data_IF_314845708072
#
_entry.id   IF_314845708072
#
_cell.length_a   1.000
_cell.length_b   1.000
_cell.length_c   1.000
_cell.angle_alpha   90.00
_cell.angle_beta   90.00
_cell.angle_gamma   90.00
#
_symmetry.space_group_name_H-M   'P 1'
#
loop_
_entity.id
_entity.type
_entity.pdbx_description
1 polymer ?
#
# COMPACT_ATOMS: atom_id res chain seq x y z
N UNK A 1 112.51 -52.66 50.84
CA UNK A 1 112.82 -51.29 49.80
C UNK A 1 111.74 -51.37 48.07
N UNK A 2 110.88 -50.46 49.15
CA UNK A 2 109.48 -50.29 48.06
C UNK A 2 110.37 -49.04 47.24
N UNK A 3 110.51 -49.09 45.93
CA UNK A 3 110.47 -48.56 44.61
C UNK A 3 109.70 -47.90 44.23
N UNK A 4 109.02 -46.88 44.02
CA UNK A 4 108.39 -46.32 43.68
C UNK A 4 108.14 -45.69 42.31
N UNK A 5 107.39 -46.07 40.95
CA UNK A 5 108.02 -45.77 39.52
C UNK A 5 106.28 -46.03 38.67
N UNK A 6 105.42 -45.32 38.76
CA UNK A 6 104.89 -45.15 37.59
C UNK A 6 103.98 -44.24 38.16
N UNK A 7 104.75 -42.17 37.75
CA UNK A 7 103.88 -41.09 38.00
C UNK A 7 104.23 -40.75 36.11
N UNK A 8 104.10 -41.10 35.36
CA UNK A 8 104.17 -40.49 33.65
C UNK A 8 103.60 -40.87 32.63
N UNK A 9 102.42 -41.37 32.47
CA UNK A 9 101.52 -42.27 31.65
C UNK A 9 99.91 -41.53 31.57
N UNK A 10 99.80 -40.02 32.28
CA UNK A 10 98.38 -40.43 32.34
C UNK A 10 97.95 -38.84 32.10
N UNK A 11 98.82 -37.88 31.49
CA UNK A 11 98.55 -36.85 31.06
C UNK A 11 97.36 -36.44 29.72
N UNK A 12 98.01 -36.93 28.60
CA UNK A 12 97.49 -36.92 27.46
C UNK A 12 96.24 -37.64 27.42
N UNK A 13 96.28 -39.15 27.62
CA UNK A 13 94.95 -39.93 27.73
C UNK A 13 94.20 -39.40 28.80
N UNK A 14 94.20 -38.51 29.46
CA UNK A 14 92.97 -37.87 29.89
C UNK A 14 92.58 -36.33 29.64
N UNK A 15 93.27 -35.57 28.82
CA UNK A 15 93.10 -35.15 27.59
C UNK A 15 92.10 -35.32 26.67
N UNK A 16 92.74 -36.45 25.90
CA UNK A 16 91.54 -37.29 25.03
C UNK A 16 90.58 -37.27 24.92
N UNK A 17 90.24 -38.06 26.52
CA UNK A 17 89.18 -38.55 27.10
C UNK A 17 88.44 -36.96 27.96
N UNK A 18 88.66 -36.09 27.68
CA UNK A 18 88.30 -35.02 27.76
C UNK A 18 87.52 -34.32 26.47
N UNK A 19 88.50 -34.20 25.60
CA UNK A 19 88.13 -33.77 24.39
C UNK A 19 86.86 -34.55 23.75
N UNK A 20 86.51 -36.01 24.32
CA UNK A 20 85.42 -36.52 23.49
C UNK A 20 84.12 -36.62 24.61
N UNK A 21 84.50 -36.09 26.05
CA UNK A 21 83.29 -35.89 26.73
C UNK A 21 82.67 -34.51 26.14
N UNK A 22 84.03 -33.32 25.96
CA UNK A 22 82.94 -32.18 25.93
C UNK A 22 82.46 -32.34 24.42
N UNK A 23 82.67 -33.33 23.33
CA UNK A 23 82.24 -33.06 22.06
C UNK A 23 80.90 -34.09 22.35
N UNK A 24 80.94 -35.12 22.94
CA UNK A 24 79.93 -35.87 23.37
C UNK A 24 78.76 -34.60 24.01
N UNK A 25 79.14 -33.82 24.65
CA UNK A 25 78.27 -32.81 25.47
C UNK A 25 77.63 -31.85 24.42
N UNK A 26 78.57 -31.21 23.42
CA UNK A 26 78.40 -30.15 22.69
C UNK A 26 77.12 -30.74 21.91
N UNK A 27 77.46 -31.97 21.21
CA UNK A 27 76.58 -32.91 20.50
C UNK A 27 75.46 -32.82 20.88
N UNK A 28 75.26 -33.63 22.54
CA UNK A 28 73.89 -33.63 22.70
C UNK A 28 73.35 -32.52 23.34
N UNK A 29 74.24 -30.74 23.61
CA UNK A 29 73.47 -29.81 23.84
C UNK A 29 72.87 -28.98 22.43
N UNK A 30 73.95 -29.21 21.39
CA UNK A 30 73.07 -28.96 19.90
C UNK A 30 71.81 -30.03 19.15
N UNK A 31 71.96 -31.25 19.55
CA UNK A 31 70.62 -32.05 19.30
C UNK A 31 69.48 -31.34 19.89
N UNK A 32 69.79 -31.23 21.27
CA UNK A 32 68.22 -30.64 22.31
C UNK A 32 68.11 -29.36 22.04
N UNK A 33 68.88 -28.31 21.37
CA UNK A 33 69.04 -27.12 20.85
C UNK A 33 68.03 -27.33 19.71
N UNK A 34 67.97 -27.93 18.80
CA UNK A 34 67.30 -28.28 17.59
C UNK A 34 66.08 -28.92 17.38
N UNK A 35 66.23 -30.05 18.46
CA UNK A 35 64.97 -30.74 19.04
C UNK A 35 63.58 -29.25 19.56
N UNK A 36 64.12 -28.76 20.35
CA UNK A 36 63.72 -27.22 20.91
C UNK A 36 62.97 -25.95 19.75
N UNK A 37 64.01 -25.91 18.68
CA UNK A 37 63.64 -25.43 17.57
C UNK A 37 62.49 -25.86 16.68
N UNK A 38 63.00 -27.31 16.40
CA UNK A 38 61.51 -27.99 15.67
C UNK A 38 60.51 -27.63 15.82
N UNK A 39 60.09 -27.78 17.18
CA UNK A 39 58.77 -28.03 18.24
C UNK A 39 58.48 -26.14 18.09
N UNK A 40 59.20 -25.60 18.30
CA UNK A 40 58.69 -24.00 18.33
C UNK A 40 58.44 -23.44 16.74
N UNK A 41 58.85 -24.41 15.72
CA UNK A 41 58.50 -24.06 14.37
C UNK A 41 56.97 -24.80 14.00
N UNK A 42 57.09 -25.70 14.67
CA UNK A 42 55.82 -26.55 14.57
C UNK A 42 54.86 -26.10 15.16
N UNK A 43 55.21 -25.21 15.79
CA UNK A 43 54.04 -24.43 16.82
C UNK A 43 53.65 -22.45 16.23
N UNK A 44 54.51 -22.63 15.78
CA UNK A 44 54.52 -21.24 14.76
C UNK A 44 53.76 -21.47 13.76
N UNK A 45 54.41 -22.88 12.80
CA UNK A 45 53.54 -23.45 11.89
C UNK A 45 51.95 -23.41 12.41
N UNK A 46 51.34 -24.05 13.20
CA UNK A 46 50.26 -24.72 13.38
C UNK A 46 49.13 -23.31 14.17
N UNK A 47 50.49 -22.34 14.68
CA UNK A 47 48.98 -20.95 15.06
C UNK A 47 49.04 -19.96 13.72
N UNK A 48 49.86 -20.03 12.67
CA UNK A 48 49.76 -19.25 11.28
C UNK A 48 48.96 -19.91 10.85
N UNK A 49 48.67 -20.88 10.69
CA UNK A 49 47.25 -22.00 10.03
C UNK A 49 45.87 -21.36 10.69
N UNK A 50 46.03 -21.51 11.90
CA UNK A 50 44.80 -21.26 12.62
C UNK A 50 44.49 -19.80 12.45
N UNK A 51 45.32 -18.99 12.10
CA UNK A 51 45.31 -17.15 12.11
C UNK A 51 44.89 -17.05 10.54
N UNK A 52 45.41 -17.50 9.84
CA UNK A 52 44.72 -17.91 8.76
C UNK A 52 43.24 -18.55 8.27
N UNK A 53 43.33 -19.24 9.39
CA UNK A 53 41.65 -19.76 9.05
C UNK A 53 40.42 -18.76 9.81
N UNK A 54 41.08 -18.10 10.59
CA UNK A 54 40.04 -17.01 11.45
C UNK A 54 40.02 -15.83 10.16
N UNK A 55 41.39 -14.99 9.61
CA UNK A 55 40.97 -14.29 8.51
C UNK A 55 40.12 -14.89 7.30
N UNK A 56 39.82 -15.82 7.15
CA UNK A 56 38.92 -16.45 5.99
C UNK A 56 37.81 -16.37 6.25
N UNK A 57 37.77 -16.83 7.75
CA UNK A 57 36.12 -16.49 8.59
C UNK A 57 35.87 -15.56 8.78
N UNK A 58 36.75 -14.33 9.02
CA UNK A 58 36.00 -13.35 8.97
C UNK A 58 35.79 -12.67 7.98
N UNK A 59 36.86 -12.57 6.97
CA UNK A 59 36.48 -12.06 5.48
C UNK A 59 35.11 -12.39 5.25
N UNK A 60 34.42 -14.01 5.38
CA UNK A 60 33.36 -14.53 4.64
C UNK A 60 32.44 -13.71 5.59
N UNK A 61 32.21 -13.85 7.38
CA UNK A 61 31.57 -12.59 7.73
C UNK A 61 30.96 -11.08 7.11
N UNK A 62 32.58 -10.74 6.84
CA UNK A 62 32.52 -9.67 6.41
C UNK A 62 31.53 -8.96 4.86
N UNK A 63 31.89 -10.52 4.14
CA UNK A 63 31.16 -10.26 2.87
C UNK A 63 30.04 -10.62 3.10
N UNK A 64 29.29 -11.20 3.46
CA UNK A 64 27.97 -11.66 4.55
C UNK A 64 27.17 -9.91 4.69
N UNK A 65 27.92 -9.57 6.06
CA UNK A 65 26.90 -8.51 6.36
C UNK A 65 27.39 -6.94 5.58
N UNK A 66 28.17 -6.90 3.99
CA UNK A 66 28.20 -6.11 2.87
C UNK A 66 26.92 -6.02 2.27
N UNK A 67 26.92 -7.69 1.90
CA UNK A 67 25.52 -7.97 1.06
C UNK A 67 24.19 -7.81 1.44
N UNK A 68 23.96 -8.08 2.91
CA UNK A 68 22.88 -7.72 3.87
C UNK A 68 22.62 -6.09 3.81
N UNK A 69 23.76 -5.43 4.36
CA UNK A 69 23.76 -3.77 3.44
C UNK A 69 23.68 -3.18 2.43
N UNK A 70 23.72 -3.71 1.38
CA UNK A 70 23.58 -3.30 -0.06
C UNK A 70 22.16 -3.46 -0.30
N UNK A 71 21.95 -4.79 0.59
CA UNK A 71 20.33 -5.42 0.05
C UNK A 71 19.35 -3.81 0.76
N UNK A 72 19.54 -3.58 1.89
CA UNK A 72 19.18 -2.70 3.38
C UNK A 72 19.06 -0.97 2.31
N UNK A 73 20.32 -0.96 1.94
CA UNK A 73 20.35 0.53 1.14
C UNK A 73 19.53 0.47 0.05
N UNK A 74 19.27 -0.53 -0.96
CA UNK A 74 17.98 -0.67 -2.01
C UNK A 74 17.26 -0.45 -1.47
N UNK A 75 16.44 -1.02 -0.58
CA UNK A 75 14.99 -0.80 0.19
C UNK A 75 15.06 0.60 0.22
N UNK A 76 16.37 0.95 1.39
CA UNK A 76 16.27 2.44 1.91
C UNK A 76 15.84 3.32 0.44
N UNK A 77 16.06 3.38 -0.71
CA UNK A 77 16.25 4.11 -2.08
C UNK A 77 14.92 3.80 -2.72
N UNK A 78 14.48 3.01 -2.81
CA UNK A 78 13.17 2.48 -3.11
C UNK A 78 12.01 2.99 -2.03
N UNK A 79 12.27 2.86 -0.89
CA UNK A 79 11.73 3.89 -0.03
C UNK A 79 11.18 5.06 0.21
N UNK A 80 12.25 6.13 -0.20
CA UNK A 80 12.74 7.65 -0.08
C UNK A 80 11.89 7.64 -1.75
N UNK A 81 12.10 6.71 -3.06
CA UNK A 81 11.43 6.95 -3.72
C UNK A 81 9.72 7.08 -4.06
N UNK A 82 9.29 6.13 -3.01
CA UNK A 82 8.08 6.25 -2.68
C UNK A 82 7.26 7.10 -2.22
N UNK A 83 8.00 7.66 -1.33
CA UNK A 83 7.57 9.07 0.12
C UNK A 83 7.31 10.15 -0.93
N UNK A 84 8.54 10.34 -2.30
CA UNK A 84 8.31 11.30 -2.68
C UNK A 84 7.33 11.22 -3.95
N UNK A 85 6.86 10.24 -4.59
CA UNK A 85 6.14 10.40 -5.28
C UNK A 85 4.25 10.27 -4.61
N UNK A 86 4.63 10.17 -3.43
CA UNK A 86 3.11 10.28 -2.51
C UNK A 86 3.49 11.77 -2.76
N UNK A 87 4.34 12.72 -1.93
CA UNK A 87 4.44 13.87 -2.12
C UNK A 87 3.90 14.35 -2.77
N UNK A 88 4.21 14.51 -4.12
CA UNK A 88 3.87 14.42 -5.38
C UNK A 88 2.32 14.72 -5.72
N UNK A 89 1.84 13.58 -5.60
CA UNK A 89 0.39 13.54 -5.54
C UNK A 89 -0.28 14.27 -4.10
N UNK A 90 0.17 14.19 -3.57
CA UNK A 90 -0.69 14.92 -2.37
C UNK A 90 -0.54 16.34 -2.30
N UNK A 91 0.78 16.68 -3.25
CA UNK A 91 0.65 18.45 -3.84
C UNK A 91 -0.06 18.78 -5.23
N UNK A 92 -0.34 17.86 -6.01
CA UNK A 92 -1.62 17.83 -6.85
C UNK A 92 -2.70 17.69 -6.54
N UNK A 93 -3.24 16.86 -5.65
CA UNK A 93 -4.78 17.06 -5.14
C UNK A 93 -4.63 18.11 -3.94
N UNK A 94 -3.97 18.76 -3.31
CA UNK A 94 -4.05 19.77 -2.88
C UNK A 94 -4.15 22.07 -4.21
N UNK A 95 -3.63 21.49 -4.78
CA UNK A 95 -3.63 21.99 -6.13
C UNK A 95 -5.23 21.93 -6.49
N UNK A 96 -5.92 20.57 -6.87
CA UNK A 96 -7.28 20.20 -7.41
C UNK A 96 -8.16 21.05 -6.37
N UNK A 97 -8.02 20.41 -5.54
CA UNK A 97 -9.05 21.11 -4.15
C UNK A 97 -9.17 22.67 -4.12
N UNK A 98 -8.05 23.21 -3.88
CA UNK A 98 -8.17 24.37 -4.09
C UNK A 98 -8.48 25.26 -5.65
N UNK A 99 -8.17 24.91 -6.28
CA UNK A 99 -9.31 24.92 -7.81
C UNK A 99 -10.61 24.70 -7.63
N UNK A 100 -11.12 23.67 -7.00
CA UNK A 100 -12.56 23.44 -7.00
C UNK A 100 -12.80 24.20 -6.11
N UNK A 101 -12.13 24.63 -5.20
CA UNK A 101 -12.47 25.91 -3.74
C UNK A 101 -12.90 27.07 -4.13
N UNK A 102 -11.76 27.53 -5.34
CA UNK A 102 -12.19 28.45 -6.48
C UNK A 102 -13.04 28.73 -7.15
N UNK A 103 -13.77 27.71 -8.23
CA UNK A 103 -15.01 27.59 -8.93
C UNK A 103 -15.86 27.73 -8.02
N UNK A 104 -16.37 27.07 -7.20
CA UNK A 104 -17.28 26.61 -6.12
C UNK A 104 -17.81 28.33 -5.48
N UNK A 105 -16.69 28.94 -4.99
CA UNK A 105 -16.97 30.28 -4.58
C UNK A 105 -17.76 31.17 -5.64
N UNK A 106 -16.60 31.13 -6.84
CA UNK A 106 -17.24 31.73 -8.21
C UNK A 106 -18.90 31.66 -8.57
N UNK A 107 -19.04 30.52 -8.48
CA UNK A 107 -20.50 29.90 -8.62
C UNK A 107 -21.14 30.23 -7.67
N UNK A 108 -21.23 30.11 -6.31
CA UNK A 108 -22.16 30.57 -5.20
C UNK A 108 -22.53 32.52 -5.39
N UNK A 109 -21.30 33.34 -6.01
CA UNK A 109 -21.48 34.26 -6.14
C UNK A 109 -22.36 34.73 -7.11
N UNK A 110 -22.48 34.11 -8.20
CA UNK A 110 -23.54 33.80 -9.41
C UNK A 110 -24.30 33.62 -8.82
N UNK A 111 -24.79 32.47 -8.17
CA UNK A 111 -25.99 32.04 -7.94
C UNK A 111 -26.34 33.22 -6.96
N UNK A 112 -26.02 33.74 -6.17
CA UNK A 112 -26.50 35.13 -4.99
C UNK A 112 -27.01 36.10 -5.96
N UNK A 113 -26.59 36.11 -6.80
CA UNK A 113 -26.34 37.90 -7.91
C UNK A 113 -27.97 37.31 -8.69
N UNK A 114 -28.44 36.12 -9.06
CA UNK A 114 -29.08 35.73 -10.09
C UNK A 114 -30.34 35.40 -9.28
N UNK A 115 -29.89 35.08 -7.94
CA UNK A 115 -31.33 35.33 -6.99
C UNK A 115 -31.86 36.50 -6.84
N UNK A 116 -30.95 37.33 -6.40
CA UNK A 116 -31.15 38.68 -5.91
C UNK A 116 -32.02 39.31 -7.50
N UNK A 117 -31.65 39.13 -8.35
CA UNK A 117 -31.83 39.28 -9.68
C UNK A 117 -33.64 39.12 -9.80
N UNK A 118 -33.96 37.57 -9.45
CA UNK A 118 -35.03 36.93 -9.65
C UNK A 118 -36.52 37.54 -8.79
N UNK A 119 -35.54 38.07 -7.50
CA UNK A 119 -36.35 38.91 -6.18
C UNK A 119 -36.66 39.63 -6.87
N UNK A 120 -35.82 40.91 -7.30
CA UNK A 120 -36.29 41.87 -8.33
C UNK A 120 -37.25 41.92 -9.01
N UNK A 121 -37.00 41.64 -10.23
CA UNK A 121 -38.55 40.44 -11.04
C UNK A 121 -39.58 40.62 -10.49
N UNK A 122 -39.36 39.44 -9.30
CA UNK A 122 -40.89 39.33 -8.55
C UNK A 122 -41.04 40.39 -8.13
N UNK A 123 -40.63 41.13 -7.57
CA UNK A 123 -41.02 42.34 -6.84
C UNK A 123 -41.63 43.44 -7.65
N UNK A 124 -41.16 43.51 -8.53
CA UNK A 124 -41.50 44.28 -9.80
C UNK A 124 -42.77 43.66 -10.41
N UNK A 125 -42.79 42.52 -10.78
CA UNK A 125 -43.88 41.90 -11.15
C UNK A 125 -45.24 42.18 -10.14
N UNK A 126 -44.97 41.98 -9.35
CA UNK A 126 -45.88 42.05 -8.16
C UNK A 126 -46.66 43.37 -8.18
N UNK A 127 -45.81 44.67 -7.85
CA UNK A 127 -45.59 46.23 -8.06
C UNK A 127 -46.82 46.26 -9.37
N UNK A 128 -46.60 45.65 -10.32
CA UNK A 128 -47.74 45.74 -11.44
C UNK A 128 -49.34 45.03 -11.85
N UNK A 129 -49.46 43.90 -10.48
CA UNK A 129 -50.31 43.42 -10.47
C UNK A 129 -51.13 44.35 -9.57
N UNK A 130 -50.48 44.96 -8.64
CA UNK A 130 -51.39 45.74 -7.56
C UNK A 130 -51.95 47.06 -8.14
N UNK A 131 -51.01 47.76 -9.10
CA UNK A 131 -51.20 48.71 -9.98
C UNK A 131 -52.37 48.60 -11.01
N UNK A 132 -52.75 47.29 -11.61
CA UNK A 132 -53.30 46.78 -12.86
C UNK A 132 -54.52 46.65 -12.09
N UNK A 133 -54.84 46.03 -10.59
CA UNK A 133 -56.18 45.70 -9.77
C UNK A 133 -56.55 47.03 -9.27
N UNK A 134 -55.87 47.98 -8.87
CA UNK A 134 -55.92 49.02 -8.55
C UNK A 134 -57.03 49.92 -9.71
N UNK A 135 -56.16 49.82 -10.81
CA UNK A 135 -56.90 50.40 -12.31
C UNK A 135 -58.13 50.00 -12.50
N UNK A 136 -58.25 48.83 -12.44
CA UNK A 136 -59.23 48.55 -12.66
C UNK A 136 -60.30 48.18 -11.89
N UNK A 137 -60.31 48.44 -10.26
CA UNK A 137 -61.10 48.85 -9.51
C UNK A 137 -61.40 50.17 -9.38
N UNK A 138 -60.54 50.88 -9.86
CA UNK A 138 -61.28 52.81 -10.56
C UNK A 138 -62.11 52.41 -11.76
N UNK A 139 -61.81 52.03 -12.32
CA UNK A 139 -62.73 52.30 -13.77
C UNK A 139 -64.18 51.37 -13.40
N UNK A 140 -64.29 50.03 -12.67
CA UNK A 140 -65.23 49.98 -12.17
C UNK A 140 -66.27 50.84 -11.28
N UNK A 141 -65.63 51.27 -10.17
CA UNK A 141 -66.51 52.32 -9.32
C UNK A 141 -66.34 53.15 -10.32
N UNK A 142 -65.94 54.19 -11.11
CA UNK A 142 -66.68 54.76 -11.83
C UNK A 142 -67.86 54.59 -12.76
N UNK A 143 -67.90 53.25 -13.52
CA UNK A 143 -68.78 52.94 -14.05
C UNK A 143 -70.04 52.35 -13.34
N UNK A 144 -70.22 51.94 -11.62
CA UNK A 144 -70.77 52.25 -10.77
C UNK A 144 -71.50 53.09 -10.36
N UNK A 145 -71.30 54.64 -10.77
CA UNK A 145 -71.76 55.92 -10.27
C UNK A 145 -72.74 56.31 -11.25
N UNK A 146 -73.29 55.61 -11.85
CA UNK A 146 -74.84 55.56 -12.61
C UNK A 146 -75.94 55.70 -11.66
N UNK A 147 -77.08 56.29 -12.00
CA UNK A 147 -78.47 55.61 -11.63
C UNK A 147 -78.70 54.18 -11.27
N UNK A 148 -79.66 53.80 -9.97
CA UNK A 148 -79.21 52.54 -10.52
C UNK A 148 -80.62 52.16 -11.22
N UNK A 149 -80.57 51.22 -11.78
CA UNK A 149 -80.77 50.59 -13.07
C UNK A 149 -81.33 49.14 -12.10
N UNK A 150 -82.87 49.09 -11.79
CA UNK A 150 -83.90 48.09 -11.53
C UNK A 150 -83.43 47.11 -12.83
N UNK A 151 -82.84 46.09 -12.80
CA UNK A 151 -83.09 44.63 -13.43
C UNK A 151 -82.22 43.37 -13.20
N UNK A 152 -82.62 42.59 -12.26
CA UNK A 152 -82.65 41.65 -11.66
C UNK A 152 -82.39 40.40 -12.80
N UNK A 153 -81.10 40.00 -13.25
CA UNK A 153 -80.86 39.13 -13.98
C UNK A 153 -79.65 38.26 -13.82
N UNK A 154 -80.22 37.00 -13.51
CA UNK A 154 -79.12 35.77 -12.88
C UNK A 154 -78.00 35.46 -13.74
N UNK A 155 -77.08 35.78 -13.63
CA UNK A 155 -75.66 35.43 -14.22
C UNK A 155 -75.51 33.90 -13.97
N UNK A 156 -75.82 32.94 -14.74
CA UNK A 156 -75.59 31.42 -15.22
C UNK A 156 -74.22 31.19 -14.21
N UNK A 157 -74.79 29.83 -13.55
CA UNK A 157 -73.60 29.00 -13.60
C UNK A 157 -72.18 29.13 -14.34
N UNK A 158 -70.97 30.01 -14.71
CA UNK A 158 -69.39 29.50 -15.03
C UNK A 158 -69.27 28.37 -14.51
N UNK A 159 -69.80 27.14 -14.69
CA UNK A 159 -68.54 25.82 -14.09
C UNK A 159 -68.03 25.53 -15.61
N UNK A 160 -67.12 26.47 -16.17
CA UNK A 160 -66.25 25.59 -17.13
C UNK A 160 -65.08 24.93 -16.33
N UNK A 161 -65.39 24.01 -16.03
CA UNK A 161 -63.97 23.49 -15.25
C UNK A 161 -62.58 22.81 -16.09
N UNK A 162 -61.70 24.28 -16.29
CA UNK A 162 -60.75 23.91 -17.27
C UNK A 162 -59.63 23.63 -16.62
N UNK A 163 -59.22 22.29 -17.01
CA UNK A 163 -58.34 21.73 -16.59
C UNK A 163 -57.82 21.47 -15.51
N UNK A 164 -58.46 21.69 -14.12
CA UNK A 164 -58.20 21.45 -12.80
C UNK A 164 -57.54 19.59 -12.66
N UNK A 165 -58.10 18.76 -13.81
CA UNK A 165 -57.90 17.39 -13.58
C UNK A 165 -56.71 17.26 -13.68
N UNK A 166 -55.99 17.73 -14.65
CA UNK A 166 -54.76 17.75 -15.77
C UNK A 166 -53.77 17.83 -14.79
N UNK A 167 -54.01 19.44 -13.87
CA UNK A 167 -52.88 20.02 -12.96
C UNK A 167 -52.57 19.33 -11.68
N UNK A 168 -53.79 18.16 -11.47
CA UNK A 168 -54.05 17.01 -10.11
C UNK A 168 -53.10 16.36 -10.72
N UNK A 169 -53.39 15.37 -11.50
CA UNK A 169 -52.66 14.85 -12.64
C UNK A 169 -51.10 14.73 -12.47
N UNK A 170 -50.28 15.60 -12.91
CA UNK A 170 -49.51 16.10 -13.34
C UNK A 170 -48.62 16.25 -11.63
N UNK A 171 -49.58 16.43 -10.46
CA UNK A 171 -48.50 16.97 -9.61
C UNK A 171 -48.67 15.55 -8.70
N UNK A 172 -49.49 14.92 -8.82
CA UNK A 172 -49.91 13.67 -8.38
C UNK A 172 -48.68 12.48 -8.83
N UNK A 173 -48.54 12.77 -9.99
CA UNK A 173 -47.04 12.21 -10.88
C UNK A 173 -45.47 12.55 -10.01
N UNK A 174 -45.64 13.63 -10.30
CA UNK A 174 -44.60 14.58 -9.44
C UNK A 174 -44.20 13.89 -8.01
N UNK A 175 -45.31 13.66 -7.30
CA UNK A 175 -45.27 13.39 -5.97
C UNK A 175 -45.07 11.86 -5.60
N UNK A 176 -45.57 11.15 -6.82
CA UNK A 176 -45.27 9.56 -7.38
C UNK A 176 -43.43 9.73 -7.06
N UNK A 177 -43.14 10.38 -8.13
CA UNK A 177 -41.97 10.32 -8.38
C UNK A 177 -40.80 10.59 -7.39
N UNK A 178 -41.08 11.61 -6.77
CA UNK A 178 -40.15 12.31 -5.29
C UNK A 178 -40.59 11.29 -4.39
N UNK A 179 -41.58 10.39 -4.39
CA UNK A 179 -41.75 9.40 -3.33
C UNK A 179 -41.06 7.99 -3.41
N UNK A 180 -40.67 7.61 -4.73
CA UNK A 180 -39.84 6.69 -5.16
C UNK A 180 -38.04 6.99 -4.95
N UNK A 181 -37.87 8.40 -5.67
CA UNK A 181 -36.79 8.35 -5.19
C UNK A 181 -36.47 8.58 -3.55
N UNK A 182 -37.10 9.15 -2.52
CA UNK A 182 -36.94 9.00 -1.00
C UNK A 182 -36.73 7.66 -0.55
N UNK A 183 -37.38 6.81 -1.35
CA UNK A 183 -37.57 4.93 -1.04
C UNK A 183 -35.89 4.89 -1.38
N UNK A 184 -35.54 5.17 -2.59
CA UNK A 184 -34.31 4.43 -2.93
C UNK A 184 -33.26 5.75 -2.16
N UNK A 185 -33.54 6.70 -1.93
CA UNK A 185 -32.21 7.37 -0.89
C UNK A 185 -32.43 6.47 0.81
N UNK A 186 -33.52 6.61 0.89
CA UNK A 186 -33.51 5.95 2.66
C UNK A 186 -33.22 4.36 2.54
N UNK A 187 -33.46 3.62 1.43
CA UNK A 187 -32.41 2.36 1.24
C UNK A 187 -30.73 2.21 1.29
N UNK A 188 -30.70 3.39 0.45
CA UNK A 188 -29.07 3.89 0.58
C UNK A 188 -28.33 3.95 2.05
N UNK A 189 -29.44 5.14 2.69
CA UNK A 189 -28.87 5.33 3.90
C UNK A 189 -28.95 4.42 5.16
N UNK A 190 -29.52 3.62 4.94
CA UNK A 190 -30.09 2.11 5.59
C UNK A 190 -28.72 0.95 5.41
N UNK A 191 -27.89 1.15 4.08
CA UNK A 191 -26.98 0.43 3.87
C UNK A 191 -25.51 1.27 4.05
N UNK A 192 -25.57 2.38 4.72
CA UNK A 192 -24.92 3.06 4.90
C UNK A 192 -24.06 2.89 6.39
N UNK A 193 -25.33 2.91 7.18
CA UNK A 193 -25.76 3.09 8.89
C UNK A 193 -25.28 1.19 9.27
N UNK A 194 -25.42 0.48 8.34
CA UNK A 194 -24.66 -1.30 8.31
C UNK A 194 -23.08 -1.10 8.05
N UNK A 195 -22.95 -0.27 7.02
CA UNK A 195 -21.31 -0.29 6.86
C UNK A 195 -20.98 0.47 7.74
N UNK A 196 -21.35 1.85 8.51
CA UNK A 196 -20.64 2.34 9.53
C UNK A 196 -20.34 1.64 11.01
N UNK A 197 -21.27 0.78 11.13
CA UNK A 197 -21.66 -0.57 12.33
C UNK A 197 -20.38 -1.02 12.15
N UNK A 198 -20.20 -1.56 11.41
CA UNK A 198 -18.92 -3.25 10.30
C UNK A 198 -17.74 -2.41 10.70
N UNK A 199 -17.35 -0.74 10.26
CA UNK A 199 -16.27 0.06 10.69
C UNK A 199 -16.12 0.10 11.79
N UNK A 200 -16.83 0.47 12.97
CA UNK A 200 -16.86 0.47 13.96
C UNK A 200 -16.41 -0.59 14.64
N UNK A 201 -16.88 -1.88 14.59
CA UNK A 201 -16.37 -2.88 14.79
C UNK A 201 -14.45 -3.43 14.38
N UNK A 202 -14.45 -3.21 13.42
CA UNK A 202 -13.08 -3.13 12.52
C UNK A 202 -12.06 -2.26 13.48
N UNK A 203 -12.38 -0.98 13.20
CA UNK A 203 -11.75 -0.27 14.51
C UNK A 203 -11.81 -0.53 15.84
N UNK A 204 -12.31 -0.91 16.11
CA UNK A 204 -12.72 -1.44 17.68
C UNK A 204 -11.28 -2.72 17.94
N UNK A 205 -11.07 -3.45 16.48
CA UNK A 205 -10.20 -4.57 16.59
C UNK A 205 -8.47 -4.23 16.39
N UNK A 206 -8.78 -3.36 15.49
CA UNK A 206 -7.63 -2.84 15.43
C UNK A 206 -6.71 -1.94 16.91
N UNK A 207 -7.84 -1.58 17.13
CA UNK A 207 -7.21 -0.63 18.53
C UNK A 207 -7.11 -1.32 19.54
N UNK A 208 -7.54 -2.96 19.75
CA UNK A 208 -7.20 -3.61 20.52
C UNK A 208 -5.86 -4.17 20.16
N UNK A 209 -5.99 -4.78 18.78
CA UNK A 209 -4.16 -5.47 18.23
C UNK A 209 -2.94 -4.25 18.61
N UNK A 210 -3.21 -3.08 18.26
CA UNK A 210 -2.57 -2.00 18.37
C UNK A 210 -2.30 -1.63 20.24
N UNK A 211 -3.10 -1.93 21.29
CA UNK A 211 -2.49 -2.00 22.62
C UNK A 211 -1.75 -3.37 22.84
N UNK A 212 -2.37 -4.43 22.41
CA UNK A 212 -1.25 -5.71 22.32
C UNK A 212 0.21 -5.44 21.91
N UNK A 213 0.27 -4.97 20.90
CA UNK A 213 1.32 -5.19 20.64
C UNK A 213 2.09 -3.89 21.16
N UNK A 214 1.72 -2.82 21.75
CA UNK A 214 2.39 -1.69 22.65
C UNK A 214 2.62 -2.63 23.86
N UNK A 215 1.78 -3.24 24.46
CA UNK A 215 2.14 -4.37 25.46
C UNK A 215 3.47 -4.79 25.21
N UNK A 216 3.62 -6.15 24.35
CA UNK A 216 4.32 -7.08 23.80
C UNK A 216 5.79 -6.42 24.01
N UNK A 217 5.63 -4.76 22.75
CA UNK A 217 6.87 -4.54 22.73
C UNK A 217 7.43 -4.02 24.04
N UNK A 218 6.43 -3.15 25.28
CA UNK A 218 7.24 -2.84 26.25
C UNK A 218 7.55 -3.54 27.16
N UNK A 219 7.38 -5.19 27.24
CA UNK A 219 7.74 -6.48 28.03
C UNK A 219 9.15 -7.33 27.39
N UNK A 220 9.06 -6.57 25.58
CA UNK A 220 10.29 -7.33 25.11
C UNK A 220 11.26 -6.13 25.59
N UNK A 221 10.94 -5.01 25.51
CA UNK A 221 12.01 -3.97 25.61
C UNK A 221 12.76 -4.37 27.81
N UNK A 222 11.92 -4.99 28.35
CA UNK A 222 12.12 -4.98 29.67
C UNK A 222 13.56 -6.44 29.97
N UNK A 223 12.57 -7.77 28.89
CA UNK A 223 13.68 -8.65 28.67
C UNK A 223 15.19 -8.27 28.21
N UNK A 224 14.64 -7.57 27.13
CA UNK A 224 16.34 -6.78 26.81
C UNK A 224 17.02 -6.05 27.88
N UNK A 225 16.29 -5.30 28.44
CA UNK A 225 17.13 -4.74 29.77
C UNK A 225 17.35 -5.86 30.98
N UNK A 226 16.79 -6.67 31.09
CA UNK A 226 17.40 -7.37 32.05
C UNK A 226 18.36 -8.45 31.82
N UNK A 227 18.06 -8.53 30.25
CA UNK A 227 19.21 -9.97 29.69
C UNK A 227 20.01 -9.74 29.76
N UNK A 228 20.92 -8.35 29.76
CA UNK A 228 22.26 -8.06 30.09
C UNK A 228 23.16 -8.57 28.77
N UNK A 229 23.09 -9.44 27.94
CA UNK A 229 24.03 -10.39 27.00
C UNK A 229 23.73 -9.83 25.60
N UNK A 230 24.56 -9.26 24.80
CA UNK A 230 24.87 -9.10 23.40
C UNK A 230 24.28 -10.66 23.25
N UNK A 231 23.77 -10.68 21.81
CA UNK A 231 23.15 -11.91 21.41
C UNK A 231 24.90 -13.12 21.10
N UNK A 232 25.23 -13.56 22.57
CA UNK A 232 26.71 -14.82 22.08
C UNK A 232 25.95 -15.82 21.65
N UNK A 233 25.76 -16.15 20.97
CA UNK A 233 25.24 -17.67 20.38
C UNK A 233 26.30 -18.38 20.22
N UNK A 234 27.25 -19.08 21.58
CA UNK A 234 27.57 -20.69 21.68
C UNK A 234 26.94 -21.24 22.04
N UNK A 235 26.96 -22.10 21.37
CA UNK A 235 26.07 -23.55 21.90
C UNK A 235 24.15 -23.55 21.28
N UNK A 236 23.73 -22.69 21.08
CA UNK A 236 22.28 -22.18 20.60
C UNK A 236 22.16 -22.46 19.47
N UNK A 237 23.19 -22.10 18.53
CA UNK A 237 23.19 -22.03 17.14
C UNK A 237 22.25 -22.87 16.27
N UNK A 238 22.44 -24.29 16.38
CA UNK A 238 21.55 -25.38 15.81
C UNK A 238 20.10 -25.40 16.07
N UNK A 239 20.33 -25.13 17.42
CA UNK A 239 18.55 -24.93 17.31
C UNK A 239 17.96 -24.01 17.02
N UNK A 240 18.18 -22.60 16.92
CA UNK A 240 18.15 -21.27 16.41
C UNK A 240 17.95 -21.43 15.21
N UNK A 241 19.13 -22.12 14.02
CA UNK A 241 18.93 -22.43 12.70
C UNK A 241 17.34 -23.34 12.24
N UNK A 242 17.76 -23.72 13.23
CA UNK A 242 16.56 -25.36 12.96
C UNK A 242 15.41 -24.71 12.89
N UNK A 243 14.83 -23.70 14.25
CA UNK A 243 13.53 -23.21 14.10
C UNK A 243 13.39 -22.03 12.92
N UNK A 244 14.77 -21.39 12.76
CA UNK A 244 14.76 -20.20 11.68
C UNK A 244 14.54 -20.99 10.37
N UNK A 245 14.70 -22.03 10.11
CA UNK A 245 14.61 -22.78 8.77
C UNK A 245 13.25 -23.14 8.79
N UNK A 246 12.88 -23.97 9.66
CA UNK A 246 11.41 -24.40 9.89
C UNK A 246 10.16 -23.15 9.42
N UNK A 247 11.02 -22.19 9.64
CA UNK A 247 9.78 -21.26 10.11
C UNK A 247 9.37 -20.37 8.67
N UNK A 248 10.78 -20.44 7.84
CA UNK A 248 11.65 -19.29 6.55
C UNK A 248 10.37 -21.06 5.56
N UNK A 249 10.70 -22.24 5.92
CA UNK A 249 10.05 -23.21 4.94
C UNK A 249 8.45 -23.40 5.04
N UNK A 250 7.91 -22.96 6.19
CA UNK A 250 6.92 -23.06 6.12
C UNK A 250 5.85 -21.92 5.99
N UNK A 251 6.58 -20.35 5.77
CA UNK A 251 6.25 -19.02 5.32
C UNK A 251 6.32 -19.36 3.12
N UNK A 252 7.45 -19.79 2.84
CA UNK A 252 7.61 -20.02 1.46
C UNK A 252 6.11 -21.27 0.67
N UNK A 253 6.36 -22.36 2.04
CA UNK A 253 4.72 -22.82 1.43
C UNK A 253 3.65 -22.23 1.18
N UNK A 254 3.59 -21.14 2.30
CA UNK A 254 2.28 -20.16 2.78
C UNK A 254 2.04 -19.26 1.30
N UNK A 255 3.21 -19.18 1.23
CA UNK A 255 3.28 -18.18 0.22
C UNK A 255 2.94 -18.82 -1.37
N UNK A 256 3.55 -20.10 -1.54
CA UNK A 256 3.70 -20.78 -2.62
C UNK A 256 1.79 -20.58 -2.28
N UNK A 257 1.24 -21.29 -1.79
CA UNK A 257 -0.21 -21.46 -1.86
C UNK A 257 -1.19 -20.62 -2.32
N UNK A 258 -1.14 -18.98 -1.40
CA UNK A 258 -1.35 -17.62 -1.63
C UNK A 258 -1.41 -17.39 -3.50
N UNK A 259 0.16 -17.42 -4.07
CA UNK A 259 0.03 -17.14 -5.01
C UNK A 259 -1.04 -18.23 -6.14
N UNK A 260 -0.60 -19.66 -5.67
CA UNK A 260 -1.30 -20.57 -6.33
C UNK A 260 -2.79 -20.28 -6.45
N UNK A 261 -3.21 -19.74 -5.35
CA UNK A 261 -4.95 -19.19 -4.82
C UNK A 261 -5.11 -18.14 -5.83
N UNK A 262 -4.51 -17.13 -5.66
CA UNK A 262 -4.34 -15.84 -6.46
C UNK A 262 -4.57 -15.76 -7.98
N UNK A 263 -3.24 -16.81 -8.66
CA UNK A 263 -3.56 -17.45 -9.69
C UNK A 263 -4.42 -17.93 -10.90
N UNK A 264 -5.05 -18.94 -9.76
CA UNK A 264 -6.41 -19.05 -9.98
C UNK A 264 -7.87 -18.23 -9.95
N UNK A 265 -7.30 -17.64 -8.95
CA UNK A 265 -8.91 -16.21 -8.96
C UNK A 265 -8.96 -15.59 -10.15
N UNK A 266 -7.51 -14.76 -10.32
CA UNK A 266 -6.81 -14.27 -11.45
C UNK A 266 -7.87 -14.97 -12.88
N UNK A 267 -6.71 -16.37 -13.06
CA UNK A 267 -7.64 -16.88 -14.34
C UNK A 267 -9.04 -17.01 -14.30
N UNK A 268 -9.79 -17.31 -13.30
CA UNK A 268 -11.07 -17.30 -13.20
C UNK A 268 -12.01 -15.99 -13.88
N UNK A 269 -11.08 -14.89 -12.87
CA UNK A 269 -11.74 -13.36 -13.62
C UNK A 269 -11.70 -13.17 -15.07
N UNK A 270 -10.27 -13.84 -15.82
CA UNK A 270 -9.90 -13.62 -16.79
C UNK A 270 -11.04 -14.62 -17.58
N UNK A 271 -10.72 -15.34 -17.22
CA UNK A 271 -12.24 -16.16 -18.33
C UNK A 271 -13.63 -15.74 -18.41
N UNK A 272 -13.77 -15.37 -17.04
CA UNK A 272 -14.93 -14.78 -16.71
C UNK A 272 -15.23 -13.38 -17.72
N UNK A 273 -14.63 -12.41 -17.74
CA UNK A 273 -14.62 -11.09 -18.76
C UNK A 273 -14.37 -11.83 -20.28
N UNK A 274 -13.37 -12.85 -20.39
CA UNK A 274 -13.15 -13.40 -22.06
C UNK A 274 -14.88 -13.38 -22.39
N UNK A 275 -15.89 -14.60 -21.61
CA UNK A 275 -16.74 -14.98 -21.46
C UNK A 275 -17.84 -13.79 -22.28
N UNK A 276 -17.72 -12.96 -21.39
CA UNK A 276 -18.49 -11.57 -21.24
C UNK A 276 -18.28 -10.94 -22.72
N UNK A 277 -16.55 -11.28 -23.03
CA UNK A 277 -16.38 -10.09 -24.37
C UNK A 277 -16.80 -11.01 -25.61
N UNK A 278 -17.01 -12.52 -25.63
CA UNK A 278 -17.72 -13.13 -26.37
C UNK A 278 -19.14 -13.38 -26.68
N UNK A 279 -20.16 -13.09 -25.55
CA UNK A 279 -21.28 -12.82 -25.39
C UNK A 279 -21.67 -11.60 -26.09
N UNK A 280 -21.22 -10.59 -25.72
CA UNK A 280 -20.94 -9.16 -26.40
C UNK A 280 -20.80 -9.20 -27.97
N UNK A 281 -19.59 -9.76 -28.25
CA UNK A 281 -19.62 -9.69 -29.48
C UNK A 281 -20.27 -10.81 -30.26
N UNK A 282 -21.10 -11.72 -29.75
CA UNK A 282 -22.09 -12.60 -31.11
C UNK A 282 -23.42 -11.51 -30.84
N UNK A 283 -24.08 -11.06 -29.59
CA UNK A 283 -24.92 -10.22 -29.30
C UNK A 283 -24.58 -8.87 -30.67
N UNK A 284 -23.72 -8.69 -30.29
CA UNK A 284 -23.27 -7.12 -31.52
C UNK A 284 -23.58 -7.90 -32.90
N UNK A 285 -23.17 -9.20 -33.31
CA UNK A 285 -23.17 -9.89 -34.56
C UNK A 285 -24.24 -10.16 -34.84
N UNK A 286 -25.58 -10.33 -33.92
CA UNK A 286 -26.90 -10.93 -34.17
C UNK A 286 -27.29 -9.02 -34.96
N UNK A 287 -27.57 -8.12 -33.92
CA UNK A 287 -27.85 -6.87 -34.40
C UNK A 287 -27.52 -6.38 -35.74
N UNK A 288 -26.14 -6.70 -36.17
CA UNK A 288 -25.55 -6.27 -37.69
C UNK A 288 -26.17 -7.34 -38.63
N UNK A 289 -26.23 -8.07 -38.26
CA UNK A 289 -27.33 -9.03 -39.30
C UNK A 289 -28.40 -8.44 -40.13
N UNK A 290 -28.52 -8.46 -41.16
CA UNK A 290 -29.94 -7.98 -42.00
C UNK A 290 -30.96 -8.60 -41.67
N UNK A 291 -32.01 -8.87 -40.94
CA UNK A 291 -33.03 -9.97 -40.91
C UNK A 291 -33.49 -10.45 -42.82
N UNK A 292 -33.37 -9.47 -43.83
CA UNK A 292 -34.11 -10.05 -45.14
C UNK A 292 -32.58 -10.58 -45.75
N UNK A 293 -31.87 -10.66 -45.89
CA UNK A 293 -30.57 -10.95 -46.57
C UNK A 293 -29.30 -11.64 -45.91
N UNK A 294 -29.33 -11.17 -44.73
CA UNK A 294 -28.26 -12.26 -44.23
C UNK A 294 -27.16 -11.74 -43.97
N UNK A 295 -26.59 -10.24 -44.34
CA UNK A 295 -25.26 -10.01 -44.32
C UNK A 295 -25.23 -9.01 -43.02
N UNK A 296 -23.49 -9.25 -42.85
CA UNK A 296 -23.32 -8.33 -41.76
C UNK A 296 -22.94 -7.14 -42.09
N UNK A 297 -23.34 -6.16 -41.54
CA UNK A 297 -22.80 -4.73 -41.72
C UNK A 297 -22.03 -4.37 -41.11
N UNK A 298 -21.10 -4.97 -40.38
CA UNK A 298 -19.84 -4.68 -39.53
C UNK A 298 -18.47 -4.27 -40.68
N UNK A 299 -18.21 -3.41 -40.70
CA UNK A 299 -16.91 -2.37 -41.33
C UNK A 299 -15.74 -3.65 -40.86
N UNK A 300 -14.72 -4.53 -42.05
CA UNK A 300 -13.95 -5.11 -41.35
C UNK A 300 -12.83 -4.02 -40.25
N UNK A 301 -13.09 -4.57 -39.05
CA UNK A 301 -11.42 -3.77 -38.94
C UNK A 301 -10.53 -4.05 -39.08
N UNK A 302 -9.33 -3.30 -39.64
CA UNK A 302 -7.99 -3.58 -39.94
C UNK A 302 -6.91 -3.76 -38.88
N UNK A 303 -6.83 -5.17 -38.42
CA UNK A 303 -5.99 -5.69 -38.13
C UNK A 303 -4.34 -4.96 -37.89
N UNK A 304 -4.44 -3.61 -36.83
CA UNK A 304 -3.30 -3.08 -36.52
C UNK A 304 -1.47 -3.79 -35.92
N UNK A 305 -1.23 -4.59 -36.69
CA UNK A 305 0.15 -5.60 -36.31
C UNK A 305 0.76 -4.53 -35.34
N UNK A 306 1.61 -5.66 -34.33
CA UNK A 306 2.60 -4.98 -33.22
C UNK A 306 3.85 -4.43 -33.61
N UNK A 307 4.06 -3.13 -33.74
CA UNK A 307 5.03 -2.55 -33.78
C UNK A 307 6.31 -3.38 -33.17
N UNK A 308 7.31 -3.86 -34.10
CA UNK A 308 8.24 -4.26 -33.15
C UNK A 308 9.36 -3.08 -32.72
N UNK A 309 9.97 -3.55 -31.07
CA UNK A 309 10.33 -2.94 -30.36
C UNK A 309 12.10 -2.81 -31.37
N UNK A 310 12.24 -1.94 -31.73
CA UNK A 310 13.83 -1.89 -31.82
C UNK A 310 14.30 -0.51 -31.18
N UNK A 311 15.27 -1.14 -30.06
CA UNK A 311 15.77 0.05 -29.20
C UNK A 311 17.23 -0.62 -28.92
N UNK A 312 18.45 0.04 -29.24
CA UNK A 312 19.54 -0.01 -28.68
C UNK A 312 19.59 -0.09 -27.84
#
# INVERSE_FOLDING_TARGET
MAASASAAGGEPQKQFLSIIRDFAAEKSHGERTVSGLKRRLDDVVSASDAATAELEAAKRAREAAETELRGSEVQASIADASIQALEATISRLQEEIAKLGSELEALKSTEDIEREEFLRQMLEMNARIRQFQQKASAELAERCSGPPSADGQNVSDMNETMDSEGMLTDSVDQMNKMNAEVHVLEEEYQKDLLELEKLRHELADVRAKRALMEAVMKETKKLQELGGYPFHLSKNHFVCATIIYMYICSCRFFIRVCLRKLSLTRRKRVSELENVHHSLAEELQKRYICPGCGTNNMAPEEEAAPAAAVAN
#
